data_IF_969629337866
#
_entry.id   IF_969629337866
#
_cell.length_a   1.000
_cell.length_b   1.000
_cell.length_c   1.000
_cell.angle_alpha   90.00
_cell.angle_beta   90.00
_cell.angle_gamma   90.00
#
_symmetry.space_group_name_H-M   'P 1'
#
loop_
_entity.id
_entity.type
_entity.pdbx_description
1 polymer ?
#
# COMPACT_ATOMS: atom_id res chain seq x y z
N UNK A 1 25.73 -9.87 -40.51
CA UNK A 1 25.26 -9.57 -39.11
C UNK A 1 26.59 -9.36 -38.16
N UNK A 2 27.07 -8.45 -37.72
CA UNK A 2 27.98 -8.06 -37.19
C UNK A 2 27.96 -9.83 -35.64
N UNK A 3 28.87 -9.72 -35.21
CA UNK A 3 29.12 -10.87 -34.27
C UNK A 3 29.32 -9.90 -33.31
N UNK A 4 28.62 -11.09 -32.03
CA UNK A 4 28.33 -10.41 -30.70
C UNK A 4 29.68 -10.28 -29.95
N UNK A 5 30.99 -10.71 -30.46
CA UNK A 5 32.33 -10.59 -29.98
C UNK A 5 32.68 -9.13 -30.45
N UNK A 6 32.95 -9.08 -32.35
CA UNK A 6 33.06 -7.81 -32.64
C UNK A 6 32.28 -6.22 -32.25
N UNK A 7 31.39 -6.65 -31.41
CA UNK A 7 30.38 -5.60 -31.10
C UNK A 7 30.73 -5.04 -29.68
N UNK A 8 31.68 -6.46 -28.68
CA UNK A 8 31.85 -6.29 -27.55
C UNK A 8 33.22 -5.28 -27.56
N UNK A 9 34.32 -5.62 -28.93
CA UNK A 9 35.74 -5.16 -29.10
C UNK A 9 35.56 -3.97 -29.73
N UNK A 10 34.25 -3.73 -30.26
CA UNK A 10 34.35 -2.43 -30.78
C UNK A 10 34.56 -0.81 -30.36
N UNK A 11 34.88 0.44 -30.79
CA UNK A 11 35.73 1.43 -29.71
C UNK A 11 34.21 2.57 -29.26
N UNK A 12 33.10 1.75 -29.96
CA UNK A 12 31.92 2.52 -29.73
C UNK A 12 32.00 1.90 -28.05
N UNK A 13 31.77 0.40 -27.52
CA UNK A 13 31.37 -0.16 -26.14
C UNK A 13 32.86 0.05 -25.36
N UNK A 14 34.02 0.42 -26.24
CA UNK A 14 34.68 0.79 -25.05
C UNK A 14 34.94 2.31 -24.73
N UNK A 15 34.11 3.37 -25.44
CA UNK A 15 33.67 4.47 -24.96
C UNK A 15 32.93 4.17 -24.11
N UNK A 16 31.19 3.11 -24.39
CA UNK A 16 30.57 3.13 -23.23
C UNK A 16 31.34 2.72 -22.14
N UNK A 17 31.98 1.74 -21.87
CA UNK A 17 32.22 0.93 -20.39
C UNK A 17 33.33 2.18 -19.76
N UNK A 18 34.30 3.20 -20.40
CA UNK A 18 35.06 4.39 -20.09
C UNK A 18 33.90 5.29 -19.36
N UNK A 19 32.97 5.39 -20.19
CA UNK A 19 31.70 6.20 -19.86
C UNK A 19 31.17 6.19 -18.23
N UNK A 20 30.72 4.60 -18.39
CA UNK A 20 29.76 3.90 -17.11
C UNK A 20 31.22 4.08 -16.56
N UNK A 21 32.24 3.69 -15.94
CA UNK A 21 33.24 4.04 -15.17
C UNK A 21 33.63 5.26 -14.53
N UNK A 22 33.55 6.41 -15.76
CA UNK A 22 33.74 7.15 -15.24
C UNK A 22 32.08 7.96 -14.24
N UNK A 23 31.19 8.17 -14.68
CA UNK A 23 30.17 7.93 -13.67
C UNK A 23 30.24 7.25 -12.73
N UNK A 24 30.43 5.95 -12.81
CA UNK A 24 31.19 5.11 -11.62
C UNK A 24 31.93 6.05 -10.24
N UNK A 25 32.86 6.58 -10.93
CA UNK A 25 33.64 7.34 -10.36
C UNK A 25 33.10 8.82 -9.40
N UNK A 26 32.26 9.38 -10.85
CA UNK A 26 31.72 10.90 -10.14
C UNK A 26 30.23 10.88 -9.35
N UNK A 27 29.57 9.28 -9.54
CA UNK A 27 28.27 9.31 -8.98
C UNK A 27 27.98 7.82 -8.46
N UNK A 28 29.33 7.30 -8.32
CA UNK A 28 28.86 6.04 -7.24
C UNK A 28 28.95 5.78 -6.23
N UNK A 29 28.60 5.37 -5.13
CA UNK A 29 28.70 5.53 -3.90
C UNK A 29 30.21 4.99 -3.34
N UNK A 30 30.37 5.48 -2.60
CA UNK A 30 31.97 5.78 -2.09
C UNK A 30 32.57 3.87 -2.06
N UNK A 31 33.76 4.37 -1.76
CA UNK A 31 34.50 2.39 -2.46
C UNK A 31 34.63 2.33 -0.61
N UNK A 32 32.82 1.59 -0.43
CA UNK A 32 32.46 1.15 0.91
C UNK A 32 30.94 0.38 0.57
N UNK A 33 30.68 0.91 -0.52
CA UNK A 33 29.30 0.39 -0.84
C UNK A 33 30.01 -0.93 -1.46
N UNK A 34 29.48 -2.63 -0.49
CA UNK A 34 29.82 -3.94 -0.82
C UNK A 34 29.24 -4.20 -2.03
N UNK A 35 29.84 -5.25 -2.84
CA UNK A 35 29.15 -5.57 -4.14
C UNK A 35 28.63 -6.02 -3.87
N UNK A 36 27.50 -5.16 -4.97
CA UNK A 36 25.89 -5.73 -5.01
C UNK A 36 25.72 -7.44 -4.96
N UNK A 37 24.92 -7.59 -4.20
CA UNK A 37 25.02 -9.10 -3.66
C UNK A 37 24.21 -9.66 -4.36
N UNK A 38 25.53 -11.04 -4.65
CA UNK A 38 25.43 -12.37 -5.38
C UNK A 38 24.16 -12.75 -4.56
N UNK A 39 23.20 -13.47 -4.93
CA UNK A 39 22.45 -14.56 -5.05
C UNK A 39 22.34 -15.04 -3.04
N UNK A 40 22.14 -14.54 -2.04
CA UNK A 40 21.48 -14.67 -1.14
C UNK A 40 20.80 -16.16 -0.98
N UNK A 41 20.44 -17.43 -1.11
CA UNK A 41 19.46 -18.37 -1.13
C UNK A 41 18.13 -17.87 -1.00
N UNK A 42 18.17 -16.88 0.07
CA UNK A 42 16.60 -15.88 0.56
C UNK A 42 16.45 -15.21 -0.59
N UNK A 43 16.87 -14.07 -1.68
CA UNK A 43 16.19 -13.42 -2.23
C UNK A 43 14.95 -13.43 -2.94
N UNK A 44 14.11 -12.83 -2.83
CA UNK A 44 13.07 -12.87 -3.87
C UNK A 44 12.69 -11.71 -4.59
N UNK A 45 12.52 -11.73 -5.99
CA UNK A 45 12.14 -10.83 -6.70
C UNK A 45 10.78 -10.49 -6.39
N UNK A 46 10.94 -8.64 -6.87
CA UNK A 46 10.21 -8.01 -6.67
C UNK A 46 8.65 -8.76 -7.34
N UNK A 47 8.56 -8.76 -9.17
CA UNK A 47 7.89 -9.40 -9.23
C UNK A 47 7.32 -10.76 -9.51
N UNK A 48 8.20 -11.57 -8.44
CA UNK A 48 7.62 -12.96 -8.60
C UNK A 48 6.65 -13.15 -6.89
N UNK A 49 6.88 -11.87 -6.00
CA UNK A 49 5.91 -11.41 -4.83
C UNK A 49 4.75 -10.93 -5.50
N UNK A 50 4.49 -10.35 -6.53
CA UNK A 50 3.73 -9.56 -7.03
C UNK A 50 2.78 -9.63 -7.75
N UNK A 51 3.49 -10.38 -9.35
CA UNK A 51 2.61 -10.75 -10.25
C UNK A 51 2.76 -12.89 -9.84
N UNK A 52 3.65 -13.26 -9.48
CA UNK A 52 3.67 -14.96 -9.58
C UNK A 52 2.66 -15.21 -8.31
N UNK A 53 1.74 -16.36 -9.20
CA UNK A 53 0.89 -17.00 -8.20
C UNK A 53 0.23 -16.47 -7.08
N UNK A 54 -0.03 -16.85 -6.00
CA UNK A 54 -0.82 -16.46 -5.07
C UNK A 54 -0.26 -15.23 -4.37
N UNK A 55 -0.82 -13.57 -4.12
CA UNK A 55 0.23 -12.99 -3.64
C UNK A 55 0.34 -13.22 -2.08
N UNK A 56 1.24 -13.09 -1.60
CA UNK A 56 2.06 -13.05 -0.52
C UNK A 56 2.30 -11.73 0.41
N UNK A 57 1.02 -11.17 0.89
CA UNK A 57 1.21 -10.05 1.53
C UNK A 57 2.10 -9.46 3.12
N UNK A 58 2.13 -10.99 3.72
CA UNK A 58 2.89 -11.03 4.98
C UNK A 58 4.28 -11.43 4.82
N UNK A 59 4.48 -11.40 3.55
CA UNK A 59 6.23 -11.65 3.04
C UNK A 59 6.68 -10.37 2.53
N UNK A 60 5.80 -9.51 1.50
CA UNK A 60 5.87 -8.19 0.81
C UNK A 60 5.96 -6.86 2.42
N UNK A 61 4.75 -7.52 3.37
CA UNK A 61 5.06 -6.32 4.35
C UNK A 61 6.07 -6.51 5.66
N UNK A 62 6.46 -7.68 5.73
CA UNK A 62 7.69 -7.86 6.34
C UNK A 62 9.36 -7.31 6.14
N UNK A 63 9.22 -7.69 4.57
CA UNK A 63 10.32 -6.94 3.42
C UNK A 63 10.38 -5.20 4.09
N UNK A 64 9.10 -4.52 3.48
CA UNK A 64 8.64 -3.31 3.55
C UNK A 64 9.31 -2.67 5.09
N UNK A 65 9.04 -3.66 6.38
CA UNK A 65 9.72 -3.00 7.81
C UNK A 65 10.84 -3.46 7.93
N UNK A 66 11.90 -4.46 6.99
CA UNK A 66 13.43 -4.54 7.21
C UNK A 66 14.09 -3.06 7.06
N UNK A 67 14.73 -3.25 8.23
CA UNK A 67 15.99 -2.19 7.48
C UNK A 67 16.65 -2.40 6.51
N UNK A 68 17.24 -3.53 5.84
CA UNK A 68 17.66 -3.96 4.79
C UNK A 68 17.81 -3.05 3.49
N UNK A 69 18.82 -2.85 3.34
CA UNK A 69 19.13 -2.05 2.14
C UNK A 69 18.95 -2.64 0.87
N UNK A 70 17.67 -2.74 -0.06
CA UNK A 70 17.89 -3.49 -1.07
C UNK A 70 18.39 -2.79 -2.50
N UNK A 71 18.38 -3.31 -3.65
CA UNK A 71 19.03 -2.31 -4.60
C UNK A 71 17.32 -1.16 -4.76
N UNK A 72 17.96 -0.12 -5.93
CA UNK A 72 17.48 0.93 -6.33
C UNK A 72 16.45 0.58 -6.90
N UNK A 73 14.51 1.30 -6.11
CA UNK A 73 13.24 0.36 -6.64
C UNK A 73 12.84 -1.03 -6.22
N UNK A 74 13.43 -1.50 -5.50
CA UNK A 74 13.14 -3.07 -4.99
C UNK A 74 11.90 -2.21 -4.24
N UNK A 75 12.00 -1.93 -2.92
CA UNK A 75 10.90 -1.62 -2.00
C UNK A 75 10.04 -0.93 -2.50
N UNK A 76 10.02 -0.03 -3.45
CA UNK A 76 9.11 0.71 -3.98
C UNK A 76 8.26 0.09 -4.96
N UNK A 77 8.39 -0.58 -5.78
CA UNK A 77 7.44 -2.19 -6.70
C UNK A 77 6.84 -2.45 -5.31
N UNK A 78 7.31 -3.12 -3.86
CA UNK A 78 6.73 -3.87 -3.57
C UNK A 78 5.19 -2.84 -2.84
N UNK A 79 6.23 -2.09 -2.66
CA UNK A 79 5.29 -1.02 -1.58
C UNK A 79 3.85 -0.72 -2.62
N UNK A 80 3.94 -0.51 -3.94
CA UNK A 80 2.97 0.12 -4.93
C UNK A 80 2.17 -1.49 -4.59
N UNK A 81 2.65 -2.65 -5.45
CA UNK A 81 1.92 -3.67 -5.48
C UNK A 81 1.17 -3.84 -3.85
N UNK A 82 1.62 -3.70 -2.97
CA UNK A 82 1.20 -3.41 -1.40
C UNK A 82 -0.13 -2.72 -1.56
N UNK A 83 0.25 -1.27 -1.98
CA UNK A 83 -1.31 -0.34 -1.64
C UNK A 83 -2.17 -1.15 -3.09
N UNK A 84 -2.11 -1.46 -3.82
CA UNK A 84 -3.30 -2.18 -4.89
C UNK A 84 -3.92 -3.02 -3.99
N UNK A 85 -2.72 -4.54 -3.55
CA UNK A 85 -3.74 -5.35 -2.80
C UNK A 85 -4.79 -4.57 -1.40
N UNK A 86 -4.01 -3.55 -1.08
CA UNK A 86 -4.95 -2.86 0.00
C UNK A 86 -5.95 -2.66 -0.23
N UNK A 87 -6.30 -2.13 -1.44
CA UNK A 87 -7.58 -1.42 -1.58
C UNK A 87 -8.38 -2.31 -2.74
N UNK A 88 -7.19 -3.29 -3.46
CA UNK A 88 -8.18 -4.63 -4.40
C UNK A 88 -7.65 -5.39 -4.03
N UNK A 89 -8.41 -6.37 -3.06
CA UNK A 89 -7.17 -7.97 -2.80
C UNK A 89 -7.02 -9.03 -3.36
N UNK A 90 -8.38 -8.73 -4.42
CA UNK A 90 -8.66 -9.79 -5.11
C UNK A 90 -8.62 -9.31 -6.73
N UNK A 91 -8.32 -8.04 -7.00
CA UNK A 91 -7.54 -7.56 -8.62
C UNK A 91 -6.03 -7.80 -8.57
N UNK A 92 -5.75 -8.70 -9.27
CA UNK A 92 -4.15 -8.88 -10.04
C UNK A 92 -4.05 -7.14 -10.79
N UNK A 93 -4.97 -6.98 -11.53
CA UNK A 93 -5.09 -6.13 -12.67
C UNK A 93 -4.54 -4.66 -11.67
N UNK A 94 -4.94 -4.09 -10.77
CA UNK A 94 -4.89 -2.93 -9.86
C UNK A 94 -3.40 -2.90 -9.42
N UNK A 95 -2.77 -4.15 -8.51
CA UNK A 95 -1.81 -4.37 -8.34
C UNK A 95 -0.53 -4.44 -9.05
N UNK A 96 -0.95 -4.93 -10.28
CA UNK A 96 0.13 -4.79 -11.50
C UNK A 96 -0.05 -3.61 -12.14
N UNK A 97 -0.94 -2.94 -12.14
CA UNK A 97 -0.34 -1.63 -12.77
C UNK A 97 -0.11 -0.44 -12.00
N UNK A 98 -0.11 -0.68 -10.68
CA UNK A 98 0.47 0.56 -10.04
C UNK A 98 2.07 -0.05 -9.41
N UNK A 99 2.40 -1.59 -9.52
CA UNK A 99 4.17 -1.91 -10.01
C UNK A 99 4.59 -1.16 -11.38
N UNK A 100 3.91 -1.04 -12.15
CA UNK A 100 4.21 -1.00 -13.19
C UNK A 100 4.63 0.42 -13.18
N UNK A 101 3.33 1.51 -12.59
CA UNK A 101 3.36 2.85 -12.77
C UNK A 101 4.94 2.72 -11.80
N UNK A 102 4.72 2.39 -10.51
CA UNK A 102 6.19 2.37 -9.77
C UNK A 102 7.23 2.41 -9.98
N UNK A 103 7.70 1.44 -11.51
CA UNK A 103 8.62 0.96 -11.74
C UNK A 103 9.02 2.04 -13.25
N UNK A 104 7.77 2.76 -13.76
CA UNK A 104 7.93 4.00 -14.76
C UNK A 104 8.62 5.22 -13.86
N UNK A 105 7.99 5.46 -12.47
CA UNK A 105 8.47 6.41 -11.83
C UNK A 105 10.13 6.71 -11.20
N UNK A 106 10.14 4.98 -10.98
CA UNK A 106 11.64 4.94 -10.88
C UNK A 106 12.55 4.86 -12.01
N UNK A 107 12.63 5.00 -13.57
CA UNK A 107 13.17 5.28 -13.83
C UNK A 107 13.03 6.81 -14.63
N UNK A 108 12.20 7.29 -14.66
CA UNK A 108 11.65 8.42 -14.69
C UNK A 108 13.09 9.03 -13.80
N UNK A 109 12.66 8.67 -12.61
CA UNK A 109 13.27 9.34 -11.58
C UNK A 109 14.89 9.19 -11.68
N UNK A 110 15.80 8.01 -12.15
CA UNK A 110 16.75 7.91 -12.32
C UNK A 110 17.19 8.12 -14.01
N UNK A 111 16.67 8.89 -14.53
CA UNK A 111 16.78 9.31 -15.88
C UNK A 111 16.94 11.05 -15.70
N UNK A 112 15.60 11.39 -15.16
CA UNK A 112 16.34 12.83 -14.39
C UNK A 112 17.60 13.10 -13.60
N UNK A 113 17.85 11.89 -12.58
CA UNK A 113 19.37 12.23 -11.91
C UNK A 113 20.54 12.05 -12.73
N UNK A 114 20.24 11.22 -14.38
CA UNK A 114 21.70 11.65 -15.62
C UNK A 114 21.40 12.77 -15.92
N UNK A 115 20.12 13.63 -16.07
CA UNK A 115 20.01 14.57 -17.04
C UNK A 115 20.34 16.04 -16.83
N UNK A 116 20.57 16.18 -15.58
CA UNK A 116 20.61 17.32 -14.64
C UNK A 116 21.32 18.39 -15.88
N UNK A 117 20.47 19.36 -16.28
CA UNK A 117 21.30 20.71 -17.12
C UNK A 117 21.92 20.57 -19.08
N UNK A 118 21.59 19.04 -18.98
CA UNK A 118 21.45 19.57 -21.06
C UNK A 118 20.63 18.45 -21.69
N UNK A 119 21.13 18.37 -23.10
CA UNK A 119 19.95 17.43 -24.03
C UNK A 119 20.50 16.10 -23.26
N UNK A 120 19.60 14.97 -24.03
CA UNK A 120 20.03 13.67 -24.06
C UNK A 120 20.73 13.18 -24.92
N UNK A 121 21.61 12.19 -23.57
CA UNK A 121 22.68 12.02 -25.19
C UNK A 121 22.92 9.91 -24.60
N UNK A 122 23.20 9.33 -25.87
CA UNK A 122 23.19 7.95 -25.29
C UNK A 122 24.58 7.65 -23.84
N UNK A 123 25.58 8.43 -23.94
CA UNK A 123 25.81 8.75 -22.15
C UNK A 123 24.87 8.27 -21.09
N UNK A 124 23.86 8.98 -21.22
CA UNK A 124 23.17 9.64 -20.34
C UNK A 124 21.88 8.55 -19.96
N UNK A 125 21.79 8.07 -21.29
CA UNK A 125 20.56 6.61 -21.21
C UNK A 125 21.36 5.15 -20.48
N UNK A 126 22.33 5.24 -21.00
CA UNK A 126 23.28 4.43 -20.08
C UNK A 126 23.95 4.50 -18.57
N UNK A 127 23.76 5.87 -18.26
CA UNK A 127 23.57 6.10 -16.87
C UNK A 127 22.89 5.98 -16.10
N UNK A 128 21.48 6.14 -16.71
CA UNK A 128 20.06 6.23 -15.98
C UNK A 128 19.40 4.66 -15.94
N UNK A 129 20.05 3.76 -16.80
CA UNK A 129 20.00 2.24 -16.87
C UNK A 129 20.75 1.64 -15.82
N UNK A 130 22.27 1.69 -16.01
CA UNK A 130 22.83 1.21 -15.70
C UNK A 130 23.63 1.30 -13.74
N UNK A 131 23.23 2.92 -13.93
CA UNK A 131 23.31 3.11 -12.50
C UNK A 131 23.03 3.56 -11.80
N UNK A 132 21.69 3.98 -11.81
CA UNK A 132 20.71 5.03 -11.16
C UNK A 132 19.38 3.43 -11.04
N UNK A 133 19.35 3.23 -12.28
CA UNK A 133 18.21 2.04 -11.74
C UNK A 133 18.82 0.64 -12.06
N UNK A 134 20.02 0.82 -11.85
CA UNK A 134 20.82 -0.62 -12.11
C UNK A 134 20.23 -2.06 -12.59
N UNK A 135 21.04 -2.80 -12.72
CA UNK A 135 21.48 -4.33 -13.33
C UNK A 135 20.03 -5.22 -12.58
N UNK A 136 20.10 -4.90 -11.49
CA UNK A 136 18.97 -6.10 -11.09
C UNK A 136 17.61 -5.74 -11.08
N UNK A 137 17.47 -4.61 -11.32
CA UNK A 137 16.01 -3.62 -11.54
C UNK A 137 15.58 -4.17 -13.04
N UNK A 138 16.42 -4.12 -14.21
CA UNK A 138 16.30 -4.03 -14.98
C UNK A 138 15.85 -5.88 -15.27
N UNK A 139 16.76 -6.88 -14.65
CA UNK A 139 16.34 -8.53 -14.68
C UNK A 139 15.58 -8.50 -14.14
N UNK A 140 15.32 -8.19 -12.95
CA UNK A 140 14.01 -8.97 -12.02
C UNK A 140 12.39 -8.05 -12.01
N UNK A 141 12.85 -6.92 -12.34
CA UNK A 141 11.49 -6.32 -12.37
C UNK A 141 11.41 -5.29 -14.12
N UNK A 142 11.42 -5.05 -15.14
CA UNK A 142 12.04 -4.45 -16.10
C UNK A 142 11.64 -5.35 -16.95
N UNK A 143 12.79 -6.43 -17.62
CA UNK A 143 12.22 -7.26 -18.33
C UNK A 143 11.33 -8.11 -18.58
N UNK A 144 10.81 -8.89 -16.93
CA UNK A 144 9.53 -9.72 -16.05
C UNK A 144 8.73 -8.62 -16.33
N UNK A 145 8.28 -7.43 -16.93
CA UNK A 145 7.32 -6.56 -16.73
C UNK A 145 6.62 -6.87 -17.97
N UNK A 146 7.65 -6.72 -19.43
CA UNK A 146 7.80 -6.96 -20.65
C UNK A 146 8.38 -5.59 -20.96
N UNK A 147 9.09 -4.76 -20.21
CA UNK A 147 10.07 -4.42 -21.02
C UNK A 147 9.34 -2.86 -21.20
N UNK A 148 9.83 -1.85 -22.37
CA UNK A 148 9.10 -0.60 -22.59
C UNK A 148 7.62 -0.44 -23.10
N UNK A 149 7.56 -1.80 -23.79
CA UNK A 149 5.87 -2.12 -24.21
C UNK A 149 5.15 -1.94 -23.05
N UNK A 150 5.21 -2.74 -21.66
CA UNK A 150 4.59 -2.57 -20.50
C UNK A 150 4.01 -1.48 -20.01
N UNK A 151 5.04 -0.42 -20.43
CA UNK A 151 4.97 0.82 -20.00
C UNK A 151 3.76 1.77 -20.36
N UNK A 152 4.34 1.30 -21.94
CA UNK A 152 3.32 1.90 -23.00
C UNK A 152 1.77 1.47 -23.26
N UNK A 153 1.35 0.53 -22.46
CA UNK A 153 0.10 -0.60 -22.62
C UNK A 153 -0.52 -0.30 -21.28
N UNK A 154 0.44 0.34 -20.48
CA UNK A 154 -0.15 -0.04 -18.61
C UNK A 154 -1.40 1.47 -18.63
N UNK A 155 -2.41 1.18 -18.51
CA UNK A 155 -3.57 1.49 -17.99
C UNK A 155 -3.06 3.18 -17.02
N UNK A 156 -3.66 4.12 -17.30
CA UNK A 156 -3.42 5.33 -16.67
C UNK A 156 -3.84 5.69 -15.06
N UNK A 157 -3.46 6.56 -14.44
CA UNK A 157 -3.79 6.35 -13.21
C UNK A 157 -5.22 7.04 -13.24
N UNK A 158 -5.73 8.14 -14.32
CA UNK A 158 -7.41 7.97 -14.69
C UNK A 158 -8.33 6.96 -14.94
N UNK A 159 -7.70 6.03 -15.71
CA UNK A 159 -8.32 4.79 -16.37
C UNK A 159 -8.72 3.80 -15.14
N UNK A 160 -7.81 3.63 -14.05
CA UNK A 160 -7.40 2.77 -13.33
C UNK A 160 -8.86 3.38 -11.85
N UNK A 161 -8.69 4.60 -12.13
CA UNK A 161 -9.43 5.49 -11.09
C UNK A 161 -10.91 5.40 -11.04
N UNK A 162 -11.39 5.45 -12.56
CA UNK A 162 -12.70 5.25 -12.81
C UNK A 162 -13.32 3.94 -12.38
N UNK A 163 -12.27 2.83 -12.68
CA UNK A 163 -12.90 1.50 -12.15
C UNK A 163 -13.07 1.56 -10.58
N UNK A 164 -12.54 2.64 -10.23
CA UNK A 164 -12.10 2.50 -8.24
C UNK A 164 -13.29 2.90 -7.45
N UNK A 165 -13.79 4.21 -8.41
CA UNK A 165 -14.60 5.49 -7.52
C UNK A 165 -15.49 4.98 -6.70
N UNK A 166 -16.27 3.54 -6.86
CA UNK A 166 -16.72 2.55 -6.13
C UNK A 166 -16.20 1.59 -5.28
N UNK A 167 -15.38 1.74 -5.26
CA UNK A 167 -14.21 1.14 -3.70
C UNK A 167 -13.82 1.81 -2.55
N UNK A 168 -13.82 3.22 -3.08
CA UNK A 168 -12.93 4.18 -2.53
C UNK A 168 -14.30 4.41 -1.31
N UNK A 169 -15.28 5.00 -1.50
CA UNK A 169 -16.78 4.43 -0.88
C UNK A 169 -17.43 3.71 0.09
N UNK A 170 -16.36 2.38 -0.41
CA UNK A 170 -16.74 1.17 0.26
C UNK A 170 -15.69 1.21 1.30
N UNK A 171 -14.83 1.72 1.44
CA UNK A 171 -13.60 1.67 1.89
C UNK A 171 -13.58 2.52 2.92
N UNK A 172 -14.46 3.69 2.61
CA UNK A 172 -14.35 4.48 3.97
C UNK A 172 -15.28 4.38 4.53
N UNK A 173 -16.83 4.02 3.91
CA UNK A 173 -17.76 3.27 4.92
C UNK A 173 -17.55 2.36 5.76
N UNK A 174 -16.51 1.51 5.18
CA UNK A 174 -15.75 0.50 6.19
C UNK A 174 -15.21 1.17 7.44
N UNK A 175 -14.13 1.95 7.09
CA UNK A 175 -12.72 2.49 8.11
C UNK A 175 -14.32 3.48 8.64
N UNK A 176 -15.34 3.90 8.71
CA UNK A 176 -16.50 4.99 9.51
C UNK A 176 -17.20 3.43 10.20
N UNK A 177 -17.65 2.64 9.76
CA UNK A 177 -18.41 1.32 10.31
C UNK A 177 -17.02 1.16 11.91
N UNK A 178 -15.55 0.73 11.34
CA UNK A 178 -14.54 0.22 12.68
C UNK A 178 -14.25 1.45 13.76
N UNK A 179 -14.41 2.62 13.50
CA UNK A 179 -14.48 4.02 14.41
C UNK A 179 -15.55 3.54 14.89
N UNK A 180 -16.66 3.45 14.87
CA UNK A 180 -17.70 3.32 15.64
C UNK A 180 -18.01 2.12 16.56
N UNK A 181 -16.97 1.27 16.52
CA UNK A 181 -16.92 -0.19 16.95
C UNK A 181 -15.59 0.06 17.81
N UNK A 182 -14.17 0.85 17.62
CA UNK A 182 -13.58 1.50 18.59
C UNK A 182 -14.13 2.15 19.39
N UNK A 183 -15.19 3.35 18.94
CA UNK A 183 -15.68 4.53 20.19
C UNK A 183 -16.22 3.33 21.20
N UNK A 184 -16.94 2.46 20.58
CA UNK A 184 -18.18 1.44 21.34
C UNK A 184 -17.20 0.72 22.57
N UNK A 185 -15.65 -0.07 22.22
CA UNK A 185 -14.99 -0.78 22.44
C UNK A 185 -14.29 0.47 23.78
N UNK A 186 -13.69 1.09 23.27
CA UNK A 186 -13.04 2.23 24.63
C UNK A 186 -14.48 2.40 25.85
N UNK A 187 -16.05 2.82 25.09
CA UNK A 187 -16.45 3.26 26.13
C UNK A 187 -17.00 2.19 27.20
N UNK A 188 -17.26 1.30 26.24
CA UNK A 188 -18.35 -0.09 27.14
C UNK A 188 -17.41 -1.41 27.12
N UNK A 189 -16.05 -1.60 26.74
CA UNK A 189 -15.68 -3.15 26.06
C UNK A 189 -14.38 -3.22 27.74
N UNK A 190 -15.20 -2.55 28.61
CA UNK A 190 -14.31 -2.86 29.99
C UNK A 190 -14.77 -4.09 30.50
N UNK A 191 -13.75 -4.35 31.49
CA UNK A 191 -13.84 -6.50 31.75
C UNK A 191 -15.05 -6.42 32.66
N UNK A 192 -15.80 -7.69 32.77
CA UNK A 192 -17.13 -7.55 33.45
C UNK A 192 -18.29 -7.08 32.33
N UNK A 193 -18.18 -6.38 31.54
CA UNK A 193 -19.06 -5.28 30.26
C UNK A 193 -19.90 -7.07 29.71
N UNK A 194 -21.47 -6.84 28.90
CA UNK A 194 -21.65 -7.11 28.35
C UNK A 194 -21.66 -7.02 26.37
N UNK A 195 -21.09 -6.09 26.62
CA UNK A 195 -21.00 -5.34 25.03
C UNK A 195 -19.60 -6.40 24.12
N UNK A 196 -20.81 -7.19 23.36
CA UNK A 196 -19.80 -7.40 22.15
C UNK A 196 -19.75 -6.59 20.73
N UNK A 197 -18.62 -5.76 20.10
CA UNK A 197 -18.86 -5.83 18.93
C UNK A 197 -19.36 -6.30 18.05
N UNK A 198 -19.97 -6.14 16.94
CA UNK A 198 -20.13 -6.55 15.51
C UNK A 198 -20.48 -5.51 14.08
N UNK A 199 -20.44 -5.84 13.26
CA UNK A 199 -20.93 -5.09 11.91
C UNK A 199 -22.16 -4.78 12.08
N UNK A 200 -23.08 -5.46 12.83
CA UNK A 200 -24.47 -5.15 12.99
C UNK A 200 -24.84 -3.53 13.56
N UNK A 201 -24.25 -3.40 14.24
CA UNK A 201 -24.22 -2.22 15.55
C UNK A 201 -23.32 -1.53 14.62
N UNK A 202 -22.71 -1.23 13.58
CA UNK A 202 -22.14 -0.11 13.41
C UNK A 202 -22.70 0.18 11.98
N UNK A 203 -23.99 -0.81 11.23
CA UNK A 203 -24.95 -0.55 10.30
C UNK A 203 -25.98 0.29 10.90
N UNK A 204 -26.29 0.12 12.43
CA UNK A 204 -27.51 0.59 12.94
C UNK A 204 -27.36 2.33 13.19
N UNK A 205 -26.20 2.39 13.44
CA UNK A 205 -25.34 4.29 13.41
C UNK A 205 -25.38 4.59 11.78
N UNK A 206 -25.20 3.62 10.99
CA UNK A 206 -25.13 4.25 9.29
C UNK A 206 -26.48 4.07 8.77
N UNK A 207 -27.10 3.42 9.13
CA UNK A 207 -28.63 3.32 8.61
C UNK A 207 -29.50 4.39 9.58
N UNK A 208 -29.46 4.93 10.85
CA UNK A 208 -30.16 5.80 11.18
C UNK A 208 -29.28 7.29 10.69
N UNK A 209 -28.25 7.60 10.43
CA UNK A 209 -27.53 8.72 9.81
C UNK A 209 -28.08 9.11 8.22
N UNK A 210 -28.30 7.60 7.50
CA UNK A 210 -28.95 8.01 6.55
C UNK A 210 -30.24 8.45 6.03
N UNK A 211 -31.16 7.32 7.41
CA UNK A 211 -32.44 7.68 7.67
C UNK A 211 -32.94 9.75 8.06
N UNK A 212 -31.80 9.93 8.53
CA UNK A 212 -32.06 10.89 9.30
C UNK A 212 -31.52 12.23 8.06
N UNK A 213 -30.96 12.49 6.86
CA UNK A 213 -30.23 12.50 6.25
C UNK A 213 -31.00 12.46 4.46
N UNK A 214 -31.94 12.11 5.23
CA UNK A 214 -32.85 11.28 3.59
C UNK A 214 -32.98 12.61 2.33
N UNK A 215 -33.42 13.98 3.13
CA UNK A 215 -33.17 14.55 2.07
C UNK A 215 -31.87 15.63 1.75
N UNK A 216 -30.81 15.17 2.31
CA UNK A 216 -29.79 16.18 2.10
C UNK A 216 -28.54 14.84 1.14
N UNK A 217 -27.91 15.80 0.48
CA UNK A 217 -26.77 15.13 -0.84
C UNK A 217 -25.57 14.22 0.21
N UNK A 218 -25.64 14.89 1.56
CA UNK A 218 -24.27 14.08 2.30
C UNK A 218 -25.10 12.51 3.03
N UNK A 219 -26.92 12.29 2.50
CA UNK A 219 -27.25 10.79 2.78
C UNK A 219 -26.49 9.87 1.67
N UNK A 220 -26.26 10.49 0.71
CA UNK A 220 -25.30 9.63 0.03
C UNK A 220 -23.91 9.09 0.11
N UNK A 221 -23.23 9.98 1.64
CA UNK A 221 -21.49 9.70 1.78
C UNK A 221 -21.43 8.19 1.51
N UNK A 222 -22.84 7.48 2.50
CA UNK A 222 -22.12 5.75 2.83
C UNK A 222 -23.16 4.79 1.82
N UNK A 223 -22.18 3.44 1.66
CA UNK A 223 -22.43 2.41 0.92
C UNK A 223 -23.98 1.65 1.27
N UNK A 224 -24.50 1.14 0.90
CA UNK A 224 -25.56 0.07 1.66
C UNK A 224 -25.60 -0.62 2.15
N UNK A 225 -26.42 -1.07 3.31
CA UNK A 225 -26.09 -2.67 3.94
C UNK A 225 -25.76 -3.83 3.62
N UNK A 226 -26.13 -3.96 2.60
CA UNK A 226 -25.81 -5.54 1.84
C UNK A 226 -24.44 -4.89 1.08
N UNK A 227 -23.76 -3.59 0.31
CA UNK A 227 -22.79 -3.61 -0.26
C UNK A 227 -21.36 -3.49 0.97
N UNK A 228 -22.05 -3.22 1.72
CA UNK A 228 -20.85 -3.18 3.25
C UNK A 228 -20.64 -4.38 3.77
N UNK A 229 -21.75 -5.33 4.27
CA UNK A 229 -21.16 -6.74 4.59
C UNK A 229 -20.22 -7.68 3.44
N UNK A 230 -20.80 -7.62 1.90
CA UNK A 230 -20.05 -7.93 1.28
C UNK A 230 -19.26 -7.54 1.30
N UNK A 231 -18.26 -6.14 1.17
CA UNK A 231 -16.92 -5.78 0.83
C UNK A 231 -16.28 -6.03 2.24
N UNK A 232 -16.82 -5.63 3.72
CA UNK A 232 -16.50 -6.26 4.63
C UNK A 232 -16.16 -8.30 4.98
N UNK A 233 -16.92 -8.98 4.45
CA UNK A 233 -16.41 -9.94 4.48
C UNK A 233 -15.51 -10.22 3.43
N UNK A 234 -15.10 -9.78 2.10
CA UNK A 234 -14.35 -10.12 1.15
C UNK A 234 -12.63 -9.39 1.29
N UNK A 235 -13.07 -8.32 2.21
CA UNK A 235 -11.42 -7.81 2.94
C UNK A 235 -11.16 -7.93 4.03
N UNK A 236 -11.48 -8.89 4.51
CA UNK A 236 -11.02 -9.11 6.36
C UNK A 236 -9.65 -9.00 6.61
N UNK A 237 -9.36 -9.62 5.80
CA UNK A 237 -7.84 -9.17 5.80
C UNK A 237 -6.85 -7.56 5.64
N UNK A 238 -7.61 -6.91 5.05
CA UNK A 238 -6.80 -5.65 4.93
C UNK A 238 -7.82 -4.70 5.84
N UNK A 239 -9.01 -4.69 6.87
CA UNK A 239 -9.67 -3.76 6.95
C UNK A 239 -8.53 -3.14 8.22
N UNK A 240 -8.27 -3.84 9.29
CA UNK A 240 -7.06 -3.11 10.12
C UNK A 240 -6.11 -2.47 9.64
N UNK A 241 -5.48 -2.48 8.43
CA UNK A 241 -4.15 -1.99 8.13
C UNK A 241 -5.36 -0.60 7.17
N UNK A 242 -6.41 -0.19 6.54
CA UNK A 242 -6.90 0.26 5.78
C UNK A 242 -7.95 1.31 6.92
N UNK A 243 -8.52 0.93 7.94
CA UNK A 243 -8.79 1.64 9.15
C UNK A 243 -7.63 2.89 9.70
N UNK A 244 -6.57 1.99 10.26
CA UNK A 244 -5.18 2.38 10.62
C UNK A 244 -4.32 3.49 10.20
N UNK A 245 -4.33 3.57 8.52
CA UNK A 245 -4.07 4.38 7.78
C UNK A 245 -5.23 5.49 7.53
N UNK A 246 -6.35 5.32 8.06
CA UNK A 246 -7.07 6.54 8.24
C UNK A 246 -7.12 7.47 9.21
N UNK A 247 -6.04 7.29 10.45
CA UNK A 247 -5.54 7.39 11.50
C UNK A 247 -4.35 8.20 11.54
N UNK A 248 -3.35 8.18 10.53
CA UNK A 248 -2.49 8.71 10.46
C UNK A 248 -2.27 9.59 9.54
N UNK A 249 -1.88 10.98 9.99
CA UNK A 249 -1.92 12.34 8.80
C UNK A 249 -0.50 12.44 8.68
N UNK A 250 -0.71 13.02 7.42
CA UNK A 250 0.52 13.13 6.44
C UNK A 250 0.44 14.65 5.90
N UNK A 251 0.49 15.68 6.22
CA UNK A 251 0.62 16.92 5.63
C UNK A 251 -1.00 17.29 5.99
N UNK A 252 -1.61 17.89 5.21
CA UNK A 252 -3.42 17.70 5.27
C UNK A 252 -4.09 16.38 4.55
N UNK A 253 -3.64 15.22 4.44
CA UNK A 253 -4.11 13.66 4.17
C UNK A 253 -3.94 13.35 5.01
N UNK A 254 -4.71 12.10 5.31
CA UNK A 254 -4.47 10.76 5.18
C UNK A 254 -3.70 10.10 5.35
N UNK A 255 -3.17 8.71 5.72
CA UNK A 255 -2.10 7.73 4.44
C UNK A 255 -3.49 6.48 4.05
N UNK A 256 -4.16 6.84 4.53
CA UNK A 256 -5.86 6.09 3.69
C UNK A 256 -5.92 6.92 1.96
N UNK A 257 -6.13 8.53 2.34
CA UNK A 257 -6.18 9.03 1.43
C UNK A 257 -5.17 8.87 0.34
N UNK A 258 -3.79 8.78 0.83
CA UNK A 258 -2.73 8.58 -0.13
C UNK A 258 -2.66 7.69 -0.88
N UNK A 259 -3.04 6.35 -0.27
CA UNK A 259 -3.42 4.96 -0.59
C UNK A 259 -4.45 5.39 -1.81
N UNK A 260 -5.46 5.65 -1.25
CA UNK A 260 -6.42 5.40 -2.53
C UNK A 260 -6.43 6.20 -3.57
N UNK A 261 -5.95 7.25 -3.52
CA UNK A 261 -5.04 8.10 -4.45
C UNK A 261 -3.69 7.44 -5.47
N UNK A 262 -3.73 5.95 -4.93
CA UNK A 262 -2.72 5.61 -5.69
C UNK A 262 -1.11 5.95 -5.31
N UNK A 263 -1.23 7.17 -4.40
CA UNK A 263 0.57 7.60 -4.52
C UNK A 263 1.32 7.08 -3.23
N UNK A 264 0.86 6.01 -2.57
CA UNK A 264 1.62 5.15 -1.53
C UNK A 264 3.07 4.87 -2.38
N UNK A 265 4.08 5.53 -1.88
CA UNK A 265 5.46 5.14 -2.30
C UNK A 265 6.09 4.56 -0.52
N UNK A 266 7.54 4.07 -1.08
CA UNK A 266 7.85 3.64 -0.09
C UNK A 266 8.87 4.74 0.10
N UNK A 267 9.77 5.52 -0.31
CA UNK A 267 10.42 6.52 -0.52
C UNK A 267 9.64 7.72 0.84
N UNK A 268 8.68 8.00 0.16
CA UNK A 268 7.56 9.20 0.91
C UNK A 268 7.13 8.63 2.21
N UNK A 269 7.01 7.32 2.57
CA UNK A 269 6.22 7.22 3.11
C UNK A 269 6.57 5.72 4.35
N UNK A 270 8.08 5.41 4.37
CA UNK A 270 8.98 4.43 4.70
C UNK A 270 8.31 4.50 6.45
N UNK A 271 8.70 6.18 6.79
CA UNK A 271 8.94 6.66 8.23
C UNK A 271 7.31 6.04 8.78
N UNK A 272 6.16 6.24 8.37
CA UNK A 272 4.45 5.87 8.89
C UNK A 272 4.46 4.54 8.93
N UNK A 273 5.64 3.18 8.17
CA UNK A 273 5.08 1.75 8.33
C UNK A 273 5.09 0.90 9.20
N UNK A 274 5.79 1.28 10.35
CA UNK A 274 5.95 0.36 11.97
C UNK A 274 4.72 1.53 12.44
N UNK A 275 4.70 2.50 12.46
CA UNK A 275 3.20 3.31 13.56
C UNK A 275 2.53 2.34 12.63
N UNK A 276 2.10 2.34 11.21
CA UNK A 276 0.82 2.34 11.15
C UNK A 276 0.46 0.18 10.98
N UNK A 277 1.49 -0.37 11.06
CA UNK A 277 1.43 -1.82 11.46
C UNK A 277 1.06 -1.82 12.56
N UNK A 278 1.86 -1.15 13.70
CA UNK A 278 1.25 -1.21 15.06
C UNK A 278 -0.07 -0.84 15.77
N UNK A 279 -0.79 0.34 15.04
CA UNK A 279 -2.01 0.54 14.96
C UNK A 279 -3.05 -0.33 14.87
N UNK A 280 -2.33 -0.99 13.39
CA UNK A 280 -3.45 -2.40 12.62
C UNK A 280 -3.35 -3.74 13.37
N UNK A 281 -2.06 -3.42 14.50
CA UNK A 281 -2.18 -4.91 15.77
C UNK A 281 -3.01 -4.20 16.84
N UNK A 282 -3.33 -3.36 16.98
CA UNK A 282 -3.79 -2.99 17.88
C UNK A 282 -5.23 -2.75 17.73
N UNK A 283 -6.00 -2.53 16.60
CA UNK A 283 -7.15 -2.89 15.73
C UNK A 283 -7.45 -4.25 15.89
N UNK A 284 -7.05 -5.49 15.64
CA UNK A 284 -6.57 -6.65 15.66
C UNK A 284 -7.40 -7.35 17.16
N UNK A 285 -6.45 -6.51 17.76
CA UNK A 285 -6.22 -7.02 19.22
C UNK A 285 -7.15 -6.55 20.27
N UNK A 286 -7.36 -5.10 19.95
CA UNK A 286 -8.48 -4.36 20.92
C UNK A 286 -10.09 -4.49 20.24
N UNK A 287 -9.99 -4.20 19.22
CA UNK A 287 -11.61 -4.54 18.68
C UNK A 287 -11.88 -5.68 18.24
N UNK A 288 -11.03 -6.45 17.62
CA UNK A 288 -11.72 -7.80 16.39
C UNK A 288 -11.85 -8.94 17.14
N UNK A 289 -10.39 -8.91 18.08
CA UNK A 289 -10.75 -9.52 18.92
C UNK A 289 -11.95 -9.75 20.13
N UNK A 290 -12.49 -9.28 20.04
CA UNK A 290 -13.72 -9.18 20.80
C UNK A 290 -14.70 -9.09 20.11
N UNK A 291 -14.99 -9.54 18.59
CA UNK A 291 -15.63 -9.65 17.87
C UNK A 291 -16.44 -11.12 17.73
N UNK A 292 -17.01 -11.51 18.74
CA UNK A 292 -17.54 -12.95 18.60
C UNK A 292 -17.79 -13.73 17.51
N UNK A 293 -18.61 -13.21 16.87
CA UNK A 293 -19.33 -13.02 15.74
C UNK A 293 -18.22 -13.31 14.38
N UNK A 294 -16.88 -12.89 13.79
CA UNK A 294 -16.22 -13.18 13.41
C UNK A 294 -14.69 -13.29 13.39
N UNK A 295 -14.37 -14.63 14.25
CA UNK A 295 -12.79 -14.52 14.41
C UNK A 295 -11.86 -14.65 13.75
N UNK A 296 -12.48 -14.85 12.35
CA UNK A 296 -12.19 -14.54 10.89
C UNK A 296 -10.77 -13.38 10.72
N UNK A 297 -11.75 -12.09 11.66
CA UNK A 297 -11.18 -10.82 10.75
C UNK A 297 -9.64 -10.47 12.19
N UNK A 298 -9.49 -11.17 13.34
CA UNK A 298 -8.14 -11.27 14.28
C UNK A 298 -7.48 -11.75 13.58
N UNK A 299 -7.92 -13.58 13.42
CA UNK A 299 -6.74 -14.68 13.01
C UNK A 299 -6.15 -14.20 11.25
N UNK A 300 -7.04 -13.41 10.34
CA UNK A 300 -6.32 -13.05 9.03
C UNK A 300 -5.41 -11.94 9.33
N UNK A 301 -5.83 -10.65 9.83
CA UNK A 301 -5.42 -9.31 10.43
C UNK A 301 -3.88 -10.19 10.72
N UNK A 302 -3.50 -11.06 11.99
CA UNK A 302 -2.41 -11.37 12.38
C UNK A 302 -1.75 -12.11 11.70
N UNK A 303 -2.44 -12.96 10.94
CA UNK A 303 -1.69 -13.57 9.55
C UNK A 303 -0.76 -12.80 8.78
N UNK A 304 -1.36 -11.53 8.62
CA UNK A 304 -0.10 -10.71 7.84
C UNK A 304 0.50 -9.78 8.63
N UNK A 305 0.17 -9.05 9.91
CA UNK A 305 0.33 -8.22 10.37
C UNK A 305 2.18 -8.76 11.31
N UNK A 306 1.96 -10.10 11.47
CA UNK A 306 2.63 -11.04 12.15
C UNK A 306 2.96 -10.16 13.48
N UNK A 307 3.96 -11.06 14.58
CA UNK A 307 4.16 -10.38 15.62
C UNK A 307 5.24 -8.99 15.70
N UNK A 308 4.79 -8.21 16.95
CA UNK A 308 5.36 -6.79 17.10
C UNK A 308 4.73 -5.92 17.84
N UNK A 309 5.32 -4.70 17.92
CA UNK A 309 5.01 -3.74 19.12
C UNK A 309 3.43 -3.44 18.44
N UNK A 310 2.48 -3.66 19.61
CA UNK A 310 1.10 -2.69 19.46
C UNK A 310 1.02 -1.53 19.77
N UNK A 311 0.61 -0.63 19.02
CA UNK A 311 0.77 0.88 19.21
C UNK A 311 -1.24 1.35 19.67
N UNK A 312 -1.16 1.79 20.54
CA UNK A 312 -2.35 1.97 20.63
C UNK A 312 -3.28 3.71 20.48
N UNK A 313 -4.53 3.85 19.72
CA UNK A 313 -4.64 4.95 19.49
C UNK A 313 -5.96 5.92 19.64
N UNK A 314 -6.43 6.95 19.71
CA UNK A 314 -7.93 7.26 19.86
C UNK A 314 -8.46 7.19 18.90
N UNK A 315 -10.00 6.73 18.55
CA UNK A 315 -10.14 6.93 17.46
C UNK A 315 -11.02 8.32 17.30
N UNK A 316 -10.60 8.55 15.80
CA UNK A 316 -11.21 9.50 15.11
C UNK A 316 -12.47 10.47 15.70
N UNK A 317 -12.56 11.69 16.00
CA UNK A 317 -13.61 12.43 16.01
C UNK A 317 -15.04 11.85 15.45
N UNK A 318 -15.87 12.05 16.53
CA UNK A 318 -17.13 11.98 15.43
C UNK A 318 -18.18 13.34 15.71
N UNK A 319 -18.71 13.83 14.71
CA UNK A 319 -19.28 14.98 13.70
C UNK A 319 -20.73 15.04 14.83
N UNK A 320 -21.19 16.27 15.23
CA UNK A 320 -22.69 15.66 16.04
C UNK A 320 -23.29 15.10 15.82
N UNK A 321 -23.90 14.56 14.34
CA UNK A 321 -24.70 13.91 14.06
C UNK A 321 -24.42 12.61 14.20
N UNK A 322 -23.24 12.48 13.92
CA UNK A 322 -22.90 10.83 14.08
C UNK A 322 -22.78 10.05 15.66
N UNK A 323 -22.16 11.38 16.37
CA UNK A 323 -22.40 11.39 17.90
C UNK A 323 -23.60 11.10 18.52
N UNK A 324 -24.34 12.00 18.07
CA UNK A 324 -25.88 11.53 18.26
C UNK A 324 -26.65 10.35 18.21
N UNK A 325 -26.30 9.61 16.77
CA UNK A 325 -26.53 8.81 15.93
C UNK A 325 -25.78 7.64 17.13
N UNK A 326 -24.57 7.68 17.32
CA UNK A 326 -24.31 6.27 18.09
C UNK A 326 -24.87 6.59 19.63
N UNK A 327 -24.56 7.76 19.99
CA UNK A 327 -25.52 7.59 21.86
C UNK A 327 -26.67 6.97 21.63
N UNK A 328 -27.57 6.88 20.43
CA UNK A 328 -28.80 6.57 20.47
C UNK A 328 -28.81 4.99 20.25
N UNK A 329 -28.11 4.50 19.31
CA UNK A 329 -28.00 3.11 19.01
C UNK A 329 -27.20 2.21 20.00
N UNK A 330 -26.41 3.36 20.77
CA UNK A 330 -25.33 2.04 21.56
C UNK A 330 -26.26 2.18 22.91
N UNK A 331 -26.95 3.30 23.37
CA UNK A 331 -27.75 3.36 24.66
C UNK A 331 -29.04 1.85 24.28
N UNK A 332 -29.40 1.77 23.42
CA UNK A 332 -30.59 0.27 23.47
C UNK A 332 -29.29 -0.80 23.49
N UNK A 333 -28.02 -0.76 23.73
CA UNK A 333 -27.64 -2.07 23.64
C UNK A 333 -26.72 -2.50 24.95
N UNK A 334 -26.89 -1.76 26.18
CA UNK A 334 -26.18 -0.86 27.28
C UNK A 334 -27.32 -1.26 28.22
N UNK A 335 -28.51 -1.11 27.93
CA UNK A 335 -30.03 -0.82 29.05
C UNK A 335 -30.74 -2.44 28.41
N UNK A 336 -30.74 -3.29 27.54
CA UNK A 336 -30.85 -4.47 27.63
C UNK A 336 -30.60 -5.77 27.79
#
# INVERSE_FOLDING_TARGET
MAEIAEILESEEMAEVMRAVEALKQRFGAHPGSIPFQRNDGQHLWPIALTRVGRYKPDVVLKILLDDHEYYPGYKAILAAGFGGWLIAPRSKEVREALVVHAAVAHMDRAESLASIDTSFTVQKDIAARYLFTGTDFLVEVYDCLGGHRAFGEAPSFDELWDAFESVEKTINTASRAITYLHHATDRFGSPGSRFVPSLNKAVSVLDELKNAKKSDPSAQQYVSRSLLHQRWSQNKQTLALLYSASTIRINRRTLLQIILDGFFSYEDHRSYLETWVGRARYVATHIFARMKGDLELERKTHRILGEGKITPFSPPKLDDAELASFKRTFRNFING
#
